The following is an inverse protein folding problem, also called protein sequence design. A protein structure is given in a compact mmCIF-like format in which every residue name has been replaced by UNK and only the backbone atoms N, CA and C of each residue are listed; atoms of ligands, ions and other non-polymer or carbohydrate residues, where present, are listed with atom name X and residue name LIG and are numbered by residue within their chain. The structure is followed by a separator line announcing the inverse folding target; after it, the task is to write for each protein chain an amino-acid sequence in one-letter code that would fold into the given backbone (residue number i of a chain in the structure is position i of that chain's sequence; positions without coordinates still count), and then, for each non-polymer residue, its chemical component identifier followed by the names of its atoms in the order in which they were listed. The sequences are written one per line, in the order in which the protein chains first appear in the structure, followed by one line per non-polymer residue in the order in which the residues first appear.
data_IF_986969284400
#
_entry.id   IF_986969284400
#
_cell.length_a   1.000
_cell.length_b   1.000
_cell.length_c   1.000
_cell.angle_alpha   90.00
_cell.angle_beta   90.00
_cell.angle_gamma   90.00
#
_symmetry.space_group_name_H-M   'P 1'
#
loop_
_entity.id
_entity.type
_entity.pdbx_description
1 polymer ?
#
# COMPACT_ATOMS: atom_id res chain seq x y z
N UNK A 1 -49.57 -47.50 23.96
CA UNK A 1 -49.95 -46.15 23.47
C UNK A 1 -49.23 -45.14 23.56
N UNK A 2 -48.49 -44.60 22.90
CA UNK A 2 -48.27 -44.09 21.86
C UNK A 2 -48.06 -42.71 22.39
N UNK A 3 -47.40 -41.93 22.22
CA UNK A 3 -46.20 -41.72 20.97
C UNK A 3 -45.07 -40.68 21.42
N UNK A 4 -43.93 -40.71 20.43
CA UNK A 4 -42.83 -40.36 20.62
C UNK A 4 -43.36 -38.23 20.36
N UNK A 5 -42.75 -37.66 21.22
CA UNK A 5 -41.52 -36.64 20.60
C UNK A 5 -40.29 -36.06 20.92
N UNK A 6 -38.99 -36.14 20.69
CA UNK A 6 -38.18 -35.45 21.19
C UNK A 6 -37.99 -34.06 20.10
N UNK A 7 -37.85 -33.36 20.97
CA UNK A 7 -37.72 -31.92 20.78
C UNK A 7 -36.38 -31.15 21.12
N UNK A 8 -35.27 -31.15 20.16
CA UNK A 8 -33.74 -30.42 20.50
C UNK A 8 -33.82 -29.25 20.66
N UNK A 9 -33.50 -28.61 21.58
CA UNK A 9 -33.18 -26.97 21.47
C UNK A 9 -31.59 -27.12 21.52
N UNK A 10 -31.26 -27.64 20.26
CA UNK A 10 -30.37 -27.00 19.42
C UNK A 10 -31.00 -25.93 18.31
N UNK A 11 -30.76 -24.51 19.53
CA UNK A 11 -30.98 -23.09 18.40
C UNK A 11 -29.50 -22.72 17.68
N UNK A 12 -29.87 -22.98 16.33
CA UNK A 12 -28.86 -22.74 15.42
C UNK A 12 -28.23 -21.26 15.87
N UNK A 13 -27.27 -21.83 16.49
CA UNK A 13 -26.01 -20.03 16.21
C UNK A 13 -25.56 -20.04 14.68
N UNK A 14 -26.54 -19.13 13.82
CA UNK A 14 -26.41 -19.09 12.49
C UNK A 14 -24.63 -17.81 12.63
N UNK A 15 -23.71 -18.68 11.99
CA UNK A 15 -22.33 -18.45 12.03
C UNK A 15 -22.54 -17.83 10.86
N UNK A 16 -22.13 -16.52 11.17
CA UNK A 16 -21.87 -15.19 9.67
C UNK A 16 -20.98 -15.77 8.82
N UNK A 17 -21.74 -15.88 7.74
CA UNK A 17 -20.72 -16.90 6.40
C UNK A 17 -19.32 -15.63 6.12
N UNK A 18 -19.17 -14.82 7.03
CA UNK A 18 -17.88 -13.97 7.09
C UNK A 18 -16.93 -14.31 8.26
N UNK A 19 -16.95 -15.08 8.73
CA UNK A 19 -16.69 -15.54 10.22
C UNK A 19 -15.27 -16.79 10.15
N UNK A 20 -14.83 -16.86 8.78
CA UNK A 20 -13.71 -17.35 8.49
C UNK A 20 -12.43 -16.16 8.41
N UNK A 21 -11.19 -17.22 9.39
CA UNK A 21 -9.82 -16.27 9.96
C UNK A 21 -9.49 -15.38 8.85
N UNK A 22 -9.54 -14.53 8.54
CA UNK A 22 -9.00 -13.81 7.87
C UNK A 22 -7.46 -14.07 7.80
N UNK A 23 -6.91 -14.04 5.83
CA UNK A 23 -5.19 -14.26 5.97
C UNK A 23 -4.46 -13.24 6.71
N UNK A 24 -4.08 -13.17 7.63
CA UNK A 24 -3.33 -12.57 8.63
C UNK A 24 -2.04 -12.13 7.61
N UNK A 25 -1.62 -11.06 7.54
CA UNK A 25 -0.31 -10.28 7.19
C UNK A 25 0.28 -10.24 7.91
N UNK A 26 0.52 -11.28 9.02
CA UNK A 26 1.97 -11.37 9.96
C UNK A 26 2.59 -12.23 9.61
N UNK A 27 3.26 -12.17 7.93
CA UNK A 27 4.23 -12.91 7.81
C UNK A 27 5.45 -11.44 6.63
N UNK A 28 5.92 -11.07 8.00
CA UNK A 28 6.64 -10.37 7.59
C UNK A 28 7.81 -11.62 7.25
N UNK A 29 7.77 -11.86 6.24
CA UNK A 29 8.74 -13.26 5.27
C UNK A 29 9.89 -12.79 5.85
N UNK A 30 10.93 -13.29 6.47
CA UNK A 30 12.22 -12.40 6.68
C UNK A 30 12.79 -13.07 5.09
N UNK A 31 13.33 -11.98 4.55
CA UNK A 31 13.84 -12.04 2.79
C UNK A 31 14.71 -13.01 3.25
N UNK A 32 14.46 -14.35 2.99
CA UNK A 32 15.24 -14.97 2.33
C UNK A 32 15.74 -14.78 1.11
N UNK A 33 17.35 -14.19 0.92
CA UNK A 33 17.80 -13.02 0.00
C UNK A 33 18.37 -14.59 -1.17
N UNK A 34 17.36 -14.15 -2.17
CA UNK A 34 18.28 -14.54 -3.84
C UNK A 34 18.57 -13.53 -3.87
N UNK A 35 19.91 -13.34 -3.22
CA UNK A 35 21.19 -12.60 -3.83
C UNK A 35 22.13 -12.94 -5.31
N UNK A 36 20.53 -12.96 -5.72
CA UNK A 36 21.20 -13.35 -7.69
C UNK A 36 20.53 -12.24 -8.69
N UNK A 37 19.81 -10.84 -8.33
CA UNK A 37 18.86 -10.66 -9.39
C UNK A 37 19.16 -8.88 -9.07
N UNK A 38 19.87 -8.67 -8.19
CA UNK A 38 19.82 -6.58 -7.91
C UNK A 38 20.59 -6.31 -8.43
N UNK A 39 20.66 -6.45 -9.91
CA UNK A 39 21.58 -5.76 -10.65
C UNK A 39 22.37 -4.12 -9.75
N UNK A 40 23.26 -3.88 -9.66
CA UNK A 40 23.62 -2.35 -9.24
C UNK A 40 23.44 -1.79 -9.90
N UNK A 41 21.99 -0.39 -9.53
CA UNK A 41 21.59 0.51 -9.68
C UNK A 41 22.63 1.13 -9.16
N UNK A 42 23.37 1.98 -10.74
CA UNK A 42 24.04 2.43 -10.94
C UNK A 42 23.70 3.84 -9.70
N UNK A 43 24.50 4.05 -8.59
CA UNK A 43 24.30 4.92 -8.00
C UNK A 43 24.46 6.06 -8.76
N UNK A 44 23.14 6.87 -9.06
CA UNK A 44 22.45 7.99 -9.45
C UNK A 44 23.72 9.05 -8.60
N UNK A 45 24.72 10.18 -9.27
CA UNK A 45 25.62 10.88 -8.84
C UNK A 45 24.56 11.83 -7.92
N UNK A 46 25.14 11.74 -6.50
CA UNK A 46 23.99 12.53 -6.05
C UNK A 46 24.46 14.81 -6.60
N UNK A 47 23.19 15.21 -6.59
CA UNK A 47 23.22 16.54 -6.87
C UNK A 47 22.84 17.38 -5.65
N UNK A 48 24.15 18.73 -5.93
CA UNK A 48 24.31 19.68 -5.39
C UNK A 48 22.91 20.38 -5.84
N UNK A 49 22.61 21.04 -4.54
CA UNK A 49 21.66 21.43 -4.08
C UNK A 49 21.53 23.19 -5.04
N UNK A 50 20.67 23.35 -6.25
CA UNK A 50 19.93 24.54 -7.43
C UNK A 50 19.53 25.95 -6.36
N UNK A 51 19.34 25.73 -5.59
CA UNK A 51 18.30 26.45 -5.16
C UNK A 51 18.02 26.77 -3.54
N UNK A 52 17.30 27.32 -3.11
CA UNK A 52 17.27 27.66 -1.43
C UNK A 52 16.34 26.76 -0.77
N UNK A 53 15.14 26.01 -1.34
CA UNK A 53 14.36 25.53 -1.51
C UNK A 53 15.02 23.77 -1.44
N UNK A 54 15.92 23.38 -2.34
CA UNK A 54 16.30 22.20 -2.38
C UNK A 54 17.39 21.91 -0.98
N UNK A 55 18.12 22.89 -0.89
CA UNK A 55 18.99 23.42 0.15
C UNK A 55 18.30 22.94 1.77
N UNK A 56 16.95 23.64 1.70
CA UNK A 56 16.45 23.58 3.16
C UNK A 56 15.46 22.53 2.92
N UNK A 57 15.26 21.55 2.16
CA UNK A 57 14.16 19.96 2.34
C UNK A 57 15.69 19.27 2.96
N UNK A 58 16.44 19.27 1.97
CA UNK A 58 18.14 18.46 2.39
C UNK A 58 18.34 18.62 4.04
N UNK A 59 18.58 20.03 4.07
CA UNK A 59 19.29 20.24 5.58
C UNK A 59 18.61 19.72 6.71
N UNK A 60 16.60 20.06 6.74
CA UNK A 60 15.62 20.05 7.21
C UNK A 60 15.50 18.13 7.74
N UNK A 61 15.51 17.69 6.45
CA UNK A 61 15.52 15.66 6.40
C UNK A 61 17.16 15.26 7.04
N UNK A 62 17.84 16.18 6.63
CA UNK A 62 19.19 15.74 7.79
C UNK A 62 19.57 15.86 9.28
N UNK A 63 18.79 17.27 9.53
CA UNK A 63 18.42 17.13 10.71
C UNK A 63 17.67 16.46 11.26
N UNK A 64 16.73 16.28 11.00
CA UNK A 64 15.68 14.94 11.62
C UNK A 64 16.52 14.15 11.64
N UNK A 65 16.78 13.01 10.55
CA UNK A 65 17.22 11.87 10.68
C UNK A 65 18.89 11.47 11.63
N UNK A 66 19.44 12.46 11.40
CA UNK A 66 20.63 13.19 12.71
C UNK A 66 19.69 12.69 14.06
N UNK A 67 18.86 13.62 14.37
CA UNK A 67 18.46 14.33 16.14
C UNK A 67 17.51 12.64 16.42
N UNK A 68 17.37 12.07 15.38
CA UNK A 68 16.78 10.48 15.52
C UNK A 68 17.44 9.45 15.95
N UNK A 69 19.09 9.79 15.89
CA UNK A 69 19.90 9.07 15.73
C UNK A 69 19.90 7.80 15.36
N UNK A 70 19.67 8.39 13.70
CA UNK A 70 19.65 6.98 12.81
C UNK A 70 20.75 7.23 12.07
N UNK A 71 21.48 5.84 11.56
CA UNK A 71 22.79 5.63 10.64
C UNK A 71 21.88 5.87 8.96
N UNK A 72 21.92 6.99 8.84
CA UNK A 72 21.18 7.06 7.52
C UNK A 72 21.77 8.45 6.79
N UNK A 73 21.76 8.28 5.62
CA UNK A 73 22.31 9.93 4.65
C UNK A 73 21.25 10.22 3.77
N UNK A 74 20.64 11.32 3.82
CA UNK A 74 20.18 12.10 2.97
C UNK A 74 20.94 12.33 1.33
N UNK A 75 20.18 12.28 0.39
CA UNK A 75 20.82 12.40 -0.99
C UNK A 75 20.02 13.31 -1.98
N UNK A 76 19.95 14.24 -2.54
CA UNK A 76 19.32 14.82 -3.44
C UNK A 76 19.58 14.08 -4.53
N UNK A 77 18.71 13.90 -5.22
CA UNK A 77 18.00 12.91 -6.98
C UNK A 77 17.60 14.03 -7.83
N UNK A 78 17.97 13.71 -8.81
CA UNK A 78 17.36 13.79 -10.51
C UNK A 78 15.83 13.82 -10.18
N UNK A 79 14.67 14.91 -10.55
CA UNK A 79 13.67 14.00 -10.94
C UNK A 79 13.63 12.80 -11.85
N UNK A 80 12.47 11.83 -11.24
CA UNK A 80 12.76 10.96 -12.80
C UNK A 80 11.84 11.41 -14.07
N UNK A 81 12.31 10.72 -14.30
CA UNK A 81 11.67 10.41 -16.13
C UNK A 81 10.28 10.91 -15.90
N UNK A 82 9.27 11.92 -16.63
CA UNK A 82 8.27 12.14 -16.60
C UNK A 82 7.25 13.02 -15.35
N UNK A 83 8.46 13.45 -14.54
CA UNK A 83 8.28 14.48 -13.46
C UNK A 83 8.67 15.84 -14.00
N UNK A 84 8.23 17.09 -12.98
CA UNK A 84 8.71 18.26 -13.74
C UNK A 84 9.64 18.65 -13.17
N UNK A 85 10.51 19.16 -14.15
CA UNK A 85 11.42 19.48 -13.92
C UNK A 85 11.72 20.60 -12.45
N UNK A 86 11.28 21.06 -12.10
CA UNK A 86 11.04 21.75 -10.73
C UNK A 86 10.83 20.97 -9.02
N UNK A 87 10.87 19.84 -9.46
CA UNK A 87 10.35 18.75 -8.01
C UNK A 87 11.49 18.31 -7.69
N UNK A 88 11.67 18.48 -6.07
CA UNK A 88 12.64 18.33 -5.06
C UNK A 88 12.46 16.99 -4.99
N UNK A 89 13.41 15.54 -4.96
CA UNK A 89 13.84 14.62 -5.04
C UNK A 89 14.90 13.95 -4.28
N UNK A 90 14.36 13.52 -2.85
CA UNK A 90 15.18 13.36 -1.51
C UNK A 90 15.51 12.02 -1.04
N UNK A 91 16.32 10.92 -1.30
CA UNK A 91 16.90 9.72 -1.15
C UNK A 91 17.23 9.70 0.20
N UNK A 92 16.82 8.86 0.98
CA UNK A 92 17.39 8.34 2.24
C UNK A 92 17.93 7.03 2.48
N UNK A 93 19.15 6.53 2.47
CA UNK A 93 19.98 5.35 2.67
C UNK A 93 20.44 5.63 3.78
N UNK A 94 21.30 4.37 3.93
CA UNK A 94 21.94 3.74 5.61
C UNK A 94 21.30 2.54 6.01
N UNK A 95 22.12 2.03 6.90
CA UNK A 95 21.88 1.11 7.79
C UNK A 95 20.65 0.93 8.69
N UNK A 96 20.30 1.68 9.10
CA UNK A 96 18.56 2.48 9.62
C UNK A 96 17.62 3.06 8.73
N UNK A 97 17.49 2.51 7.30
CA UNK A 97 16.42 2.85 6.48
C UNK A 97 15.31 1.98 6.40
N UNK A 98 15.08 0.84 6.83
CA UNK A 98 14.15 -0.28 7.42
C UNK A 98 13.15 0.57 8.60
N UNK A 99 14.29 1.43 9.64
CA UNK A 99 13.43 2.10 10.44
C UNK A 99 12.74 3.83 10.03
N UNK A 100 13.64 3.61 9.20
CA UNK A 100 12.89 5.16 8.64
C UNK A 100 11.79 4.84 7.77
N UNK A 101 11.64 3.46 7.20
CA UNK A 101 10.73 3.31 6.33
C UNK A 101 9.13 2.79 7.06
N UNK A 102 9.76 2.52 8.15
CA UNK A 102 8.97 2.09 9.28
C UNK A 102 7.58 1.26 8.65
N UNK A 103 6.37 0.89 9.64
CA UNK A 103 5.87 -0.41 9.45
C UNK A 103 4.80 0.18 8.17
N UNK A 104 4.95 -0.55 7.01
CA UNK A 104 4.00 -0.06 5.93
C UNK A 104 4.66 1.02 4.97
N UNK A 105 5.55 1.46 5.93
CA UNK A 105 5.97 2.91 5.22
C UNK A 105 5.51 4.33 5.75
N UNK A 106 4.86 3.92 6.60
CA UNK A 106 4.15 5.30 7.81
C UNK A 106 4.98 6.29 8.12
N UNK A 107 6.59 5.94 8.82
CA UNK A 107 7.69 6.41 8.99
C UNK A 107 7.87 7.30 7.90
N UNK A 108 8.10 6.99 6.75
CA UNK A 108 8.56 7.59 5.29
C UNK A 108 7.41 8.46 5.30
N UNK A 109 6.36 8.10 5.17
CA UNK A 109 4.60 8.72 4.83
C UNK A 109 4.61 10.38 5.79
N UNK A 110 5.09 10.10 7.11
CA UNK A 110 5.44 11.26 7.53
C UNK A 110 6.24 12.47 7.94
N UNK A 111 7.26 12.18 7.28
CA UNK A 111 8.59 12.58 7.15
C UNK A 111 8.86 13.29 5.68
N UNK A 112 7.99 12.66 4.91
CA UNK A 112 7.61 13.04 3.33
C UNK A 112 6.11 14.29 3.54
N UNK A 113 5.41 13.63 4.36
CA UNK A 113 4.62 15.06 4.64
C UNK A 113 5.49 16.37 5.59
N UNK A 114 5.90 15.95 7.11
CA UNK A 114 5.93 17.29 7.66
C UNK A 114 7.54 18.17 6.71
N UNK A 115 8.08 17.26 6.03
CA UNK A 115 9.11 18.32 4.93
C UNK A 115 8.43 18.60 3.79
N UNK A 116 7.53 18.33 3.26
CA UNK A 116 6.32 19.26 1.97
C UNK A 116 5.69 20.62 3.14
N UNK A 117 5.40 20.24 4.02
CA UNK A 117 5.12 21.46 5.20
C UNK A 117 6.14 22.54 5.03
N UNK A 118 7.44 22.55 5.21
CA UNK A 118 8.54 23.38 5.39
C UNK A 118 9.11 23.72 4.87
N UNK A 119 8.74 22.99 3.05
CA UNK A 119 9.18 23.97 1.95
C UNK A 119 8.16 24.69 1.66
N UNK A 120 6.70 24.10 1.45
CA UNK A 120 5.61 24.89 1.09
C UNK A 120 4.86 25.68 1.85
N UNK A 121 5.49 27.10 2.10
CA UNK A 121 4.95 27.91 3.10
C UNK A 121 3.66 28.82 2.45
N UNK A 122 2.81 29.15 3.41
CA UNK A 122 2.24 30.23 2.90
C UNK A 122 2.90 31.24 1.86
N UNK A 123 1.77 31.70 0.77
CA UNK A 123 2.83 33.06 0.18
C UNK A 123 3.73 32.49 -0.92
N UNK A 124 4.27 31.21 -1.08
CA UNK A 124 4.62 30.99 -2.11
C UNK A 124 4.40 29.90 -3.20
N UNK A 125 5.16 30.10 -4.55
CA UNK A 125 4.30 29.05 -5.23
C UNK A 125 4.58 27.45 -4.96
N UNK A 126 3.68 26.54 -4.85
CA UNK A 126 4.10 25.20 -4.63
C UNK A 126 4.48 24.54 -5.54
N UNK A 127 5.55 24.12 -4.49
CA UNK A 127 6.87 23.09 -5.45
C UNK A 127 6.40 21.11 -4.91
N UNK A 128 6.81 20.44 -5.61
CA UNK A 128 6.21 19.06 -5.53
C UNK A 128 7.43 18.69 -5.06
N UNK A 129 7.72 17.70 -3.68
CA UNK A 129 8.82 17.31 -2.79
C UNK A 129 8.74 15.89 -2.75
N UNK A 130 9.52 15.12 -3.55
CA UNK A 130 9.25 13.46 -3.37
C UNK A 130 10.41 12.95 -2.24
N UNK A 131 9.99 11.91 -0.78
CA UNK A 131 11.14 11.40 -0.02
C UNK A 131 10.97 9.92 -0.21
N UNK A 132 11.97 9.36 -0.51
CA UNK A 132 11.85 8.03 -0.86
C UNK A 132 13.17 7.01 0.43
N UNK A 133 12.86 6.36 0.32
CA UNK A 133 13.81 5.44 1.09
C UNK A 133 14.31 4.29 0.39
N UNK A 134 15.61 4.39 -0.20
CA UNK A 134 16.30 3.29 -1.05
C UNK A 134 14.94 2.22 -2.37
N UNK A 135 14.25 3.28 -2.80
CA UNK A 135 13.06 2.73 -3.55
C UNK A 135 12.04 1.98 -3.06
N UNK A 136 12.16 2.08 -1.47
CA UNK A 136 10.75 1.35 -0.90
C UNK A 136 8.88 1.72 -1.94
N UNK A 137 9.03 2.60 -2.08
CA UNK A 137 7.84 3.22 -2.55
C UNK A 137 7.52 2.24 -3.61
N UNK A 138 8.50 2.11 -4.91
CA UNK A 138 8.36 1.22 -5.70
C UNK A 138 8.46 0.11 -5.55
N UNK A 139 9.43 -0.75 -4.93
CA UNK A 139 8.97 -1.93 -4.43
C UNK A 139 7.64 -2.30 -3.41
N UNK A 140 7.36 -1.41 -2.55
CA UNK A 140 6.05 -1.78 -1.93
C UNK A 140 4.74 -1.36 -3.04
N UNK A 141 4.91 -0.54 -4.27
CA UNK A 141 3.80 -0.76 -5.51
C UNK A 141 3.72 -1.88 -5.67
N UNK A 142 4.72 -2.32 -5.93
CA UNK A 142 4.90 -3.64 -6.91
C UNK A 142 4.22 -5.17 -6.42
N UNK A 143 4.39 -5.38 -5.28
CA UNK A 143 4.15 -6.04 -3.72
C UNK A 143 3.04 -5.98 -3.78
N UNK A 144 2.10 -5.07 -3.65
CA UNK A 144 0.61 -4.75 -3.89
C UNK A 144 0.22 -5.09 -4.79
N UNK A 145 0.19 -4.65 -5.61
CA UNK A 145 -0.14 -5.15 -6.83
C UNK A 145 -0.32 -6.22 -7.21
N UNK A 146 0.91 -6.84 -6.98
CA UNK A 146 0.81 -9.07 -7.33
C UNK A 146 -0.09 -9.00 -6.34
N UNK A 147 0.22 -8.73 -4.92
CA UNK A 147 -0.99 -8.82 -4.06
C UNK A 147 -2.42 -8.83 -4.26
N UNK A 148 -2.71 -7.73 -4.73
CA UNK A 148 -3.86 -7.55 -5.11
C UNK A 148 -4.49 -8.46 -6.17
N UNK A 149 -3.76 -8.49 -7.47
CA UNK A 149 -4.35 -9.53 -8.73
C UNK A 149 -4.30 -10.91 -7.62
N UNK A 150 -3.15 -11.33 -6.90
CA UNK A 150 -3.75 -12.97 -6.38
C UNK A 150 -4.54 -13.00 -5.12
N UNK A 151 -5.23 -12.16 -5.04
CA UNK A 151 -6.50 -12.21 -3.98
C UNK A 151 -7.85 -11.65 -5.13
N UNK A 152 -7.59 -10.82 -6.49
CA UNK A 152 -8.45 -10.60 -7.21
C UNK A 152 -9.04 -12.24 -7.67
N UNK A 153 -8.12 -12.76 -8.46
CA UNK A 153 -8.36 -14.59 -8.61
C UNK A 153 -9.04 -15.18 -7.33
N UNK A 154 -9.04 -15.21 -6.14
CA UNK A 154 -9.35 -15.89 -5.27
C UNK A 154 -10.76 -15.54 -5.01
N UNK A 155 -11.36 -14.07 -5.31
CA UNK A 155 -12.12 -13.85 -5.26
C UNK A 155 -13.45 -14.05 -6.28
N UNK A 156 -13.31 -14.67 -7.12
CA UNK A 156 -13.69 -14.66 -8.53
C UNK A 156 -13.67 -16.22 -8.18
N UNK A 157 -12.56 -16.55 -7.99
CA UNK A 157 -12.70 -18.09 -7.71
C UNK A 157 -14.18 -18.94 -6.51
N UNK A 158 -13.63 -18.20 -5.49
CA UNK A 158 -14.21 -18.72 -3.89
C UNK A 158 -16.06 -17.54 -4.18
N UNK A 159 -15.87 -16.80 -5.07
CA UNK A 159 -17.26 -15.66 -4.83
C UNK A 159 -17.85 -15.22 -3.84
N UNK A 160 -16.57 -15.02 -3.11
CA UNK A 160 -16.33 -14.56 -1.75
C UNK A 160 -15.89 -13.35 -1.62
N UNK A 161 -16.14 -11.89 -1.02
CA UNK A 161 -15.49 -10.81 -0.48
C UNK A 161 -14.38 -11.13 0.39
N UNK A 162 -13.00 -10.21 0.00
CA UNK A 162 -11.71 -10.46 0.03
C UNK A 162 -11.36 -8.84 0.57
N UNK A 163 -11.06 -8.80 1.89
CA UNK A 163 -10.70 -7.29 2.76
C UNK A 163 -9.68 -7.19 3.01
N UNK A 164 -8.80 -5.98 2.20
CA UNK A 164 -7.44 -6.08 2.94
C UNK A 164 -7.30 -5.47 4.17
N UNK A 165 -6.13 -5.09 4.71
CA UNK A 165 -6.09 -4.83 6.10
C UNK A 165 -5.95 -3.09 5.18
N UNK A 166 -6.50 -2.50 6.71
CA UNK A 166 -6.11 -0.90 6.68
C UNK A 166 -4.84 -0.21 5.59
N UNK A 167 -5.03 0.86 5.04
CA UNK A 167 -3.70 1.36 4.23
C UNK A 167 -3.87 2.80 3.80
N UNK A 168 -2.76 2.98 3.83
CA UNK A 168 -3.46 4.75 3.50
C UNK A 168 -3.81 4.87 1.88
N UNK A 169 -3.95 5.90 1.57
CA UNK A 169 -4.88 6.13 0.17
C UNK A 169 -4.02 6.08 -0.87
N UNK A 170 -2.66 6.49 -0.68
CA UNK A 170 -1.57 6.08 -2.03
C UNK A 170 -1.67 4.50 -2.19
N UNK A 171 -1.15 3.41 -1.27
CA UNK A 171 -1.43 1.89 -1.28
C UNK A 171 -3.00 1.69 -1.50
N UNK A 172 -4.09 2.28 -1.27
CA UNK A 172 -5.33 1.70 -1.67
C UNK A 172 -5.70 2.27 -2.88
N UNK A 173 -5.05 3.22 -3.86
CA UNK A 173 -5.06 4.04 -5.08
C UNK A 173 -4.13 2.91 -6.17
N UNK A 174 -3.38 2.12 -5.37
CA UNK A 174 -2.27 1.40 -6.15
C UNK A 174 -3.22 -0.28 -6.50
N UNK A 175 -3.84 -0.85 -5.17
CA UNK A 175 -5.13 -1.90 -4.90
C UNK A 175 -5.45 -1.68 -6.27
N UNK A 176 -6.69 -0.43 -6.33
CA UNK A 176 -7.47 -0.11 -7.04
C UNK A 176 -7.14 -0.03 -8.93
N UNK A 177 -5.73 0.54 -9.28
CA UNK A 177 -5.49 0.52 -10.20
C UNK A 177 -4.75 -0.75 -10.93
N UNK A 178 -4.76 -1.62 -9.64
CA UNK A 178 -4.43 -2.91 -10.33
C UNK A 178 -4.95 -3.61 -10.70
N UNK A 179 -6.53 -3.82 -9.88
CA UNK A 179 -7.45 -4.48 -10.20
C UNK A 179 -8.54 -3.47 -11.53
N UNK A 180 -8.89 -2.64 -12.18
CA UNK A 180 -9.13 -1.58 -12.66
C UNK A 180 -9.83 -2.19 -14.02
N UNK A 181 -9.02 -3.02 -14.46
CA UNK A 181 -9.28 -3.65 -15.89
C UNK A 181 -9.22 -5.25 -15.48
N UNK A 182 -9.03 -5.72 -13.93
CA UNK A 182 -9.35 -7.42 -13.69
C UNK A 182 -10.82 -7.50 -13.89
N UNK A 183 -11.01 -8.43 -14.95
CA UNK A 183 -12.63 -9.17 -15.14
C UNK A 183 -12.68 -10.26 -14.20
N UNK A 184 -14.23 -10.05 -13.51
CA UNK A 184 -14.85 -10.59 -12.43
C UNK A 184 -14.84 -10.16 -11.13
N UNK A 185 -14.37 -9.37 -10.89
CA UNK A 185 -14.26 -8.11 -9.57
C UNK A 185 -14.83 -6.47 -9.85
N UNK A 186 -14.99 -5.91 -8.43
CA UNK A 186 -14.95 -4.46 -8.32
C UNK A 186 -13.97 -4.50 -7.03
N UNK A 187 -13.58 -3.39 -7.18
CA UNK A 187 -12.97 -2.56 -5.49
C UNK A 187 -13.89 -1.14 -5.11
N UNK A 188 -13.61 -1.89 -3.39
CA UNK A 188 -14.18 -0.60 -2.98
C UNK A 188 -13.29 -0.13 -1.67
N UNK A 189 -13.45 0.97 -1.83
CA UNK A 189 -12.94 1.35 -0.46
C UNK A 189 -13.76 1.82 0.53
N UNK A 190 -13.98 1.16 1.72
CA UNK A 190 -14.45 1.30 2.70
C UNK A 190 -14.00 1.81 4.27
N UNK A 191 -15.28 2.22 5.41
CA UNK A 191 -14.10 2.59 6.61
C UNK A 191 -14.05 4.22 6.22
N UNK A 192 -13.77 4.68 7.12
CA UNK A 192 -13.18 6.07 7.67
C UNK A 192 -11.36 6.68 8.20
N UNK A 193 -11.00 7.19 7.99
CA UNK A 193 -9.43 8.11 8.64
C UNK A 193 -8.67 6.55 8.20
N UNK A 194 -8.11 5.99 9.26
CA UNK A 194 -6.88 5.30 8.96
C UNK A 194 -7.42 3.72 8.95
N UNK A 195 -8.50 3.50 10.03
CA UNK A 195 -9.38 2.16 9.58
C UNK A 195 -9.58 1.78 8.09
N UNK A 196 -9.55 2.89 7.02
CA UNK A 196 -10.08 3.03 5.56
C UNK A 196 -9.48 1.67 4.82
N UNK A 197 -10.05 0.86 4.68
CA UNK A 197 -9.02 -0.37 3.70
C UNK A 197 -10.02 -0.52 2.14
N UNK A 198 -9.36 -1.35 1.78
CA UNK A 198 -10.18 -2.03 0.16
C UNK A 198 -10.68 -3.24 0.30
N UNK A 199 -11.71 -3.33 -0.08
CA UNK A 199 -12.66 -4.65 -0.48
C UNK A 199 -12.66 -4.57 -2.21
N UNK A 200 -12.41 -5.89 -2.32
CA UNK A 200 -12.48 -6.65 -3.81
C UNK A 200 -13.54 -7.35 -3.43
N UNK A 201 -14.49 -7.17 -4.26
CA UNK A 201 -15.84 -7.86 -4.29
C UNK A 201 -16.15 -8.35 -6.01
N UNK A 202 -15.92 -9.84 -5.72
CA UNK A 202 -16.87 -10.35 -6.76
C UNK A 202 -17.91 -10.23 -7.53
N UNK A 203 -18.00 -10.59 -9.11
CA UNK A 203 -19.21 -9.97 -10.02
C UNK A 203 -19.53 -11.11 -10.27
N UNK A 204 -20.77 -11.26 -9.24
CA UNK A 204 -21.60 -12.47 -9.78
C UNK A 204 -21.67 -12.35 -11.28
N UNK A 205 -21.21 -13.27 -12.07
CA UNK A 205 -21.69 -13.55 -13.78
C UNK A 205 -23.05 -13.81 -12.92
N UNK A 206 -24.64 -13.43 -13.49
CA UNK A 206 -25.91 -13.89 -13.84
C UNK A 206 -25.79 -15.00 -14.26
N UNK A 207 -25.81 -16.14 -13.96
CA UNK A 207 -26.19 -17.58 -14.38
C UNK A 207 -27.57 -17.27 -14.94
N UNK A 208 -27.46 -17.67 -15.88
CA UNK A 208 -28.88 -18.97 -16.34
C UNK A 208 -29.52 -19.18 -15.87
N UNK A 209 -30.34 -18.36 -15.24
CA UNK A 209 -31.50 -19.25 -14.29
C UNK A 209 -32.36 -19.62 -15.56
N UNK A 210 -32.41 -21.35 -15.38
CA UNK A 210 -33.44 -21.82 -16.75
C UNK A 210 -34.41 -21.50 -16.72
N UNK A 211 -35.06 -21.36 -18.09
CA UNK A 211 -36.74 -21.14 -18.10
C UNK A 211 -36.80 -22.55 -18.27
N UNK A 212 -37.36 -23.20 -17.83
CA UNK A 212 -38.40 -24.44 -17.61
C UNK A 212 -39.15 -24.16 -18.81
N UNK A 213 -39.62 -24.56 -19.85
CA UNK A 213 -40.64 -24.62 -20.76
C UNK A 213 -41.57 -25.32 -19.79
N UNK A 214 -42.98 -24.68 -20.17
CA UNK A 214 -44.10 -25.26 -19.88
C UNK A 214 -44.76 -25.77 -20.81
N UNK A 215 -45.13 -27.24 -20.68
CA UNK A 215 -45.76 -27.89 -21.98
C UNK A 215 -47.10 -27.55 -22.48
#
# INVERSE_FOLDING_TARGET
MSDKNELNDDAWEEKDPNDAPLPKADADAGAETDDRGARRRRREPDLEPSDERQKKALDFLTTVVTEMEMDCTVHLRRAREGNSVDEINLEIAGRDAGRIIGKKGQVLSALQFVTHRVINRPGLDRRHVSVDAEGYKSRRDDSLASMARRLGKQAVEQGKIITFEPMNPRDRRVVHLALSGFEGVITRSDGEGDDRRVQIIPVRRAGTAGGASPA
#
